data_IF_959130537189
#
_entry.id   IF_959130537189
#
_cell.length_a   1.000
_cell.length_b   1.000
_cell.length_c   1.000
_cell.angle_alpha   90.00
_cell.angle_beta   90.00
_cell.angle_gamma   90.00
#
_symmetry.space_group_name_H-M   'P 1'
#
loop_
_entity.id
_entity.type
_entity.pdbx_description
1 polymer ?
#
# COMPACT_ATOMS: atom_id res chain seq x y z
N UNK A 1 8.75 5.29 8.42
CA UNK A 1 8.84 4.24 7.78
C UNK A 1 7.19 4.09 6.42
N UNK A 2 7.57 3.42 5.38
CA UNK A 2 6.61 4.01 4.26
C UNK A 2 6.81 2.65 3.23
N UNK A 3 4.83 2.11 3.22
CA UNK A 3 5.11 1.31 2.22
C UNK A 3 4.92 1.95 0.60
N UNK A 4 5.74 1.54 -0.07
CA UNK A 4 5.13 1.61 -1.82
C UNK A 4 4.94 0.25 -2.68
N UNK A 5 3.52 0.36 -3.17
CA UNK A 5 3.06 -0.64 -4.07
C UNK A 5 3.26 -0.30 -5.25
N UNK A 6 3.64 -1.32 -6.37
CA UNK A 6 3.32 -1.03 -7.40
C UNK A 6 2.52 -2.70 -8.28
N UNK A 7 2.45 -2.42 -9.21
CA UNK A 7 2.37 -3.71 -10.32
C UNK A 7 3.46 -4.60 -10.75
N UNK A 8 4.49 -3.66 -11.09
CA UNK A 8 5.73 -3.61 -11.89
C UNK A 8 7.03 -4.23 -11.31
N UNK A 9 7.77 -5.19 -11.35
CA UNK A 9 8.98 -5.85 -11.02
C UNK A 9 9.81 -4.81 -11.19
N UNK A 10 9.87 -4.18 -12.80
CA UNK A 10 10.66 -3.29 -13.28
C UNK A 10 10.82 -1.75 -12.20
N UNK A 11 9.98 -1.41 -11.69
CA UNK A 11 9.39 -0.66 -11.45
C UNK A 11 9.86 -0.42 -9.95
N UNK A 12 9.84 -1.80 -9.36
CA UNK A 12 10.24 -2.05 -8.03
C UNK A 12 11.61 -1.93 -7.95
N UNK A 13 12.47 -2.52 -8.97
CA UNK A 13 13.86 -2.30 -9.23
C UNK A 13 14.26 -1.15 -9.04
N UNK A 14 13.62 -0.53 -10.18
CA UNK A 14 13.98 1.22 -10.68
C UNK A 14 14.09 1.92 -8.86
N UNK A 15 12.69 1.83 -8.60
CA UNK A 15 12.86 2.33 -7.15
C UNK A 15 13.41 2.27 -5.84
N UNK A 16 14.13 1.08 -5.93
CA UNK A 16 15.07 0.93 -4.87
C UNK A 16 16.32 0.93 -5.97
N UNK A 17 16.84 1.16 -6.69
CA UNK A 17 17.77 1.64 -7.20
C UNK A 17 18.23 3.34 -7.08
N UNK A 18 16.64 3.90 -7.31
CA UNK A 18 16.84 5.50 -7.25
C UNK A 18 16.92 5.92 -5.27
N UNK A 19 16.00 5.11 -4.52
CA UNK A 19 16.38 5.80 -3.29
C UNK A 19 17.53 5.61 -2.58
N UNK A 20 18.18 4.11 -3.15
CA UNK A 20 19.60 3.91 -2.62
C UNK A 20 20.46 4.98 -2.87
N UNK A 21 20.35 6.03 -4.35
CA UNK A 21 20.81 7.02 -4.46
C UNK A 21 20.32 8.22 -3.64
N UNK A 22 19.47 8.57 -2.65
CA UNK A 22 19.22 9.63 -2.06
C UNK A 22 19.49 9.03 -0.65
N UNK A 23 20.21 7.87 -0.18
CA UNK A 23 20.46 7.28 1.06
C UNK A 23 19.53 6.95 1.42
N UNK A 24 18.44 6.22 1.14
CA UNK A 24 17.03 6.28 1.66
C UNK A 24 17.33 4.44 1.58
N UNK A 25 17.55 3.75 2.73
CA UNK A 25 17.42 2.29 2.82
C UNK A 25 16.24 1.74 2.14
N UNK A 26 15.95 0.70 1.15
CA UNK A 26 14.71 0.04 0.83
C UNK A 26 14.91 -1.37 1.16
N UNK A 27 13.68 -2.38 0.94
CA UNK A 27 13.96 -3.81 1.01
C UNK A 27 12.37 -3.76 0.29
N UNK A 28 12.50 -5.09 -0.62
CA UNK A 28 11.94 -5.24 -2.08
C UNK A 28 11.21 -6.78 -1.08
N UNK A 29 9.77 -6.67 -1.41
CA UNK A 29 8.73 -7.54 -1.24
C UNK A 29 7.98 -8.31 -2.38
N UNK A 30 7.78 -9.64 -2.78
CA UNK A 30 7.33 -10.38 -3.65
C UNK A 30 6.69 -11.15 -3.90
N UNK A 31 5.49 -11.97 -3.91
CA UNK A 31 4.96 -12.65 -3.74
C UNK A 31 5.63 -14.77 -4.30
N UNK A 32 6.97 -14.22 -5.00
CA UNK A 32 8.11 -15.49 -5.35
C UNK A 32 8.73 -15.92 -4.14
N UNK A 33 8.38 -14.88 -3.06
CA UNK A 33 9.43 -15.23 -1.91
C UNK A 33 8.50 -16.58 -0.95
N UNK A 34 10.21 -17.27 -0.37
CA UNK A 34 9.47 -18.26 0.36
C UNK A 34 8.94 -17.92 1.80
N UNK A 35 8.09 -18.64 2.62
CA UNK A 35 7.83 -17.77 3.70
C UNK A 35 8.87 -17.38 4.43
N UNK A 36 9.74 -18.26 4.68
CA UNK A 36 10.77 -17.45 5.75
C UNK A 36 11.73 -16.15 5.34
N UNK A 37 11.82 -15.97 4.29
CA UNK A 37 12.21 -14.99 2.88
C UNK A 37 11.27 -14.17 3.48
N UNK A 38 9.74 -14.22 3.22
CA UNK A 38 9.00 -13.42 3.81
C UNK A 38 9.20 -12.82 4.93
N UNK A 39 9.18 -13.27 6.19
CA UNK A 39 9.34 -13.28 7.61
C UNK A 39 10.72 -12.36 7.68
N UNK A 40 11.28 -12.71 6.90
CA UNK A 40 12.70 -11.86 6.90
C UNK A 40 12.82 -10.39 6.58
N UNK A 41 12.38 -10.50 5.20
CA UNK A 41 11.98 -9.04 4.62
C UNK A 41 11.07 -8.04 6.21
N UNK A 42 10.13 -8.53 5.93
CA UNK A 42 9.21 -7.94 7.16
C UNK A 42 10.25 -7.68 8.10
N UNK A 43 10.83 -8.52 8.96
CA UNK A 43 12.05 -8.27 10.05
C UNK A 43 12.73 -6.71 9.69
N UNK A 44 13.30 -7.12 8.57
CA UNK A 44 14.30 -6.20 7.73
C UNK A 44 13.45 -4.53 7.64
N UNK A 45 12.44 -4.52 7.56
CA UNK A 45 11.95 -3.35 7.56
C UNK A 45 11.12 -2.62 8.61
N UNK A 46 10.68 -3.76 9.48
CA UNK A 46 10.29 -2.77 10.80
C UNK A 46 11.62 -2.56 11.38
N UNK A 47 13.02 -3.14 11.37
CA UNK A 47 14.06 -2.80 12.18
C UNK A 47 14.97 -1.96 11.83
N UNK A 48 15.23 -1.74 10.17
CA UNK A 48 16.50 -1.23 9.65
C UNK A 48 16.08 -0.87 8.11
N UNK A 49 15.11 -0.85 7.46
CA UNK A 49 14.83 -0.38 6.35
C UNK A 49 14.05 0.86 6.32
N UNK A 50 13.95 1.98 5.99
CA UNK A 50 12.90 2.91 6.14
C UNK A 50 11.64 2.59 4.88
N UNK A 51 12.11 1.93 3.61
CA UNK A 51 11.04 1.56 2.52
C UNK A 51 10.42 0.15 2.50
N UNK A 52 9.40 -0.14 2.21
CA UNK A 52 9.34 -1.52 1.90
C UNK A 52 8.35 -1.19 0.47
N UNK A 53 8.92 -1.78 -0.49
CA UNK A 53 8.39 -1.52 -1.91
C UNK A 53 7.87 -3.05 -2.47
N UNK A 54 6.47 -3.40 -2.69
CA UNK A 54 5.41 -4.21 -2.43
C UNK A 54 5.20 -4.62 -3.83
N UNK A 55 5.16 -5.71 -4.76
CA UNK A 55 4.08 -6.08 -5.23
C UNK A 55 2.86 -6.62 -5.26
N UNK A 56 1.48 -6.34 -5.50
CA UNK A 56 0.54 -6.86 -5.13
C UNK A 56 0.25 -8.51 -4.68
N UNK A 57 1.14 -9.27 -5.13
CA UNK A 57 1.28 -10.79 -5.26
C UNK A 57 2.03 -10.88 -3.65
N UNK A 58 2.83 -10.04 -3.63
CA UNK A 58 3.66 -10.09 -2.54
C UNK A 58 3.08 -9.91 -1.35
N UNK A 59 1.88 -8.63 -1.05
CA UNK A 59 1.22 -8.34 -0.33
C UNK A 59 -0.17 -9.31 0.48
N UNK A 60 0.05 -10.02 0.03
CA UNK A 60 -0.88 -11.33 0.71
C UNK A 60 -0.53 -11.84 1.53
N UNK A 61 -1.42 -12.12 2.72
CA UNK A 61 -0.87 -11.98 4.32
C UNK A 61 -0.12 -11.39 5.27
N UNK A 62 1.00 -10.58 4.69
CA UNK A 62 1.71 -9.37 4.95
C UNK A 62 0.39 -8.95 6.29
N UNK A 63 1.18 -8.33 7.53
CA UNK A 63 1.13 -7.48 8.44
C UNK A 63 1.82 -6.90 8.29
N UNK A 64 1.28 -4.96 8.64
CA UNK A 64 2.42 -3.89 8.47
C UNK A 64 2.18 -3.23 9.28
N UNK A 65 1.06 -3.13 10.23
CA UNK A 65 0.13 -2.57 11.15
C UNK A 65 1.81 -1.25 12.04
N UNK A 66 2.69 -1.56 11.99
CA UNK A 66 3.49 -0.24 12.17
C UNK A 66 4.05 0.37 11.19
N UNK A 67 3.45 0.42 10.28
CA UNK A 67 3.51 1.40 9.23
C UNK A 67 2.35 2.19 8.92
N UNK A 68 2.16 3.72 9.09
CA UNK A 68 1.29 4.39 8.56
C UNK A 68 1.45 5.11 7.60
N UNK A 69 2.10 4.78 6.67
CA UNK A 69 2.32 5.43 5.30
C UNK A 69 2.34 4.63 4.30
N UNK A 70 1.02 4.75 3.39
CA UNK A 70 1.23 4.34 1.99
C UNK A 70 1.56 4.93 0.74
N UNK A 71 2.50 4.72 -0.36
CA UNK A 71 2.41 5.20 -1.76
C UNK A 71 1.58 4.37 -2.65
N UNK A 72 0.80 4.57 -3.25
CA UNK A 72 0.60 3.89 -4.20
C UNK A 72 1.13 4.33 -5.45
N UNK A 73 2.16 3.98 -5.81
CA UNK A 73 3.12 4.36 -6.98
C UNK A 73 2.24 3.88 -8.49
N UNK A 74 1.72 3.10 -8.54
CA UNK A 74 0.86 2.83 -9.69
C UNK A 74 -1.02 2.74 -9.34
N UNK A 75 -1.65 2.66 -9.92
CA UNK A 75 -3.41 2.45 -9.30
C UNK A 75 -3.80 1.10 -9.61
N UNK A 76 -4.36 0.22 -9.39
CA UNK A 76 -4.98 -0.76 -9.60
C UNK A 76 -6.46 -0.20 -10.38
N UNK A 77 -6.51 -1.15 -11.39
CA UNK A 77 -8.06 -0.77 -12.65
C UNK A 77 -8.85 -1.66 -11.58
N UNK A 78 -9.21 -2.88 -10.62
CA UNK A 78 -9.69 -3.69 -9.37
C UNK A 78 -9.84 -2.67 -8.38
N UNK A 79 -11.07 -1.92 -7.77
CA UNK A 79 -10.88 -1.32 -6.31
C UNK A 79 -10.57 -2.21 -5.53
N UNK A 80 -11.18 -3.42 -5.54
CA UNK A 80 -10.65 -4.34 -4.55
C UNK A 80 -9.16 -4.57 -3.93
N UNK A 81 -7.95 -4.66 -4.99
CA UNK A 81 -6.92 -4.38 -4.63
C UNK A 81 -6.31 -3.12 -4.05
N UNK A 82 -6.84 -2.18 -4.22
CA UNK A 82 -6.52 -1.15 -3.84
C UNK A 82 -6.95 -0.92 -1.93
N UNK A 83 -8.28 -1.65 -1.66
CA UNK A 83 -9.12 -1.74 -0.42
C UNK A 83 -7.52 -2.94 0.03
N UNK A 84 -7.02 -4.01 -0.59
CA UNK A 84 -6.38 -5.00 -0.23
C UNK A 84 -4.70 -4.40 0.10
N UNK A 85 -4.69 -3.26 -0.35
CA UNK A 85 -3.46 -2.60 -0.57
C UNK A 85 -3.32 -2.33 1.51
N UNK A 86 -4.57 -1.14 1.50
CA UNK A 86 -5.01 -0.37 2.78
C UNK A 86 -4.93 -1.35 3.68
N UNK A 87 -5.28 -2.59 3.21
CA UNK A 87 -5.97 -3.17 4.81
C UNK A 87 -4.64 -4.23 5.11
N UNK A 88 -3.26 -3.99 4.75
CA UNK A 88 -1.98 -4.10 4.93
C UNK A 88 -1.67 -3.44 6.48
N UNK A 89 -1.63 -2.61 6.31
CA UNK A 89 -1.51 -1.10 7.42
C UNK A 89 -2.51 -0.57 8.47
N UNK A 90 -3.96 -1.35 7.49
CA UNK A 90 -4.50 0.07 8.53
C UNK A 90 -5.95 -1.48 8.55
N UNK A 91 -6.01 -1.43 9.86
CA UNK A 91 -6.76 -2.48 10.76
C UNK A 91 -7.40 -2.11 11.94
N UNK A 92 -9.12 -2.67 12.37
CA UNK A 92 -10.20 -1.85 13.12
C UNK A 92 -9.24 -2.22 15.10
N UNK A 93 -9.39 -1.06 15.37
CA UNK A 93 -8.59 -0.37 16.57
C UNK A 93 -7.56 0.01 16.36
N UNK A 94 -6.59 0.06 15.20
CA UNK A 94 -5.52 1.19 15.48
C UNK A 94 -5.42 2.14 15.71
N UNK A 95 -5.05 3.07 16.31
CA UNK A 95 -5.08 4.42 17.02
C UNK A 95 -4.56 5.05 16.30
N UNK A 96 -3.05 5.04 15.15
CA UNK A 96 -2.88 6.00 14.29
C UNK A 96 -3.31 6.09 13.16
N UNK A 97 -3.63 7.11 12.66
CA UNK A 97 -4.22 7.75 11.30
C UNK A 97 -3.26 6.74 9.81
N UNK A 98 -3.74 6.37 9.30
CA UNK A 98 -3.03 5.82 7.90
C UNK A 98 -2.85 6.59 6.87
N UNK A 99 -1.67 6.94 6.85
CA UNK A 99 -1.92 8.18 4.99
C UNK A 99 -1.44 7.46 3.53
N UNK A 100 -2.75 7.82 2.48
CA UNK A 100 -2.42 7.49 1.69
C UNK A 100 -1.87 8.02 0.70
N UNK A 101 -1.01 7.94 0.04
CA UNK A 101 -0.84 8.79 -1.10
C UNK A 101 -0.75 7.88 -2.25
N UNK A 102 -1.53 8.87 -3.51
CA UNK A 102 -2.10 7.82 -4.70
C UNK A 102 -1.19 8.97 -5.77
N UNK A 103 -0.29 8.71 -6.32
CA UNK A 103 0.38 8.95 -7.78
C UNK A 103 -0.55 8.26 -9.46
N UNK A 104 -0.73 9.73 -9.85
CA UNK A 104 -1.06 9.91 -10.85
C UNK A 104 -1.23 10.91 -12.23
N UNK A 105 -0.49 10.28 -13.13
CA UNK A 105 -0.24 11.50 -14.34
C UNK A 105 -1.43 12.18 -14.53
N UNK A 106 -1.46 13.43 -14.70
CA UNK A 106 -2.26 14.26 -15.06
C UNK A 106 -3.19 14.05 -16.22
N UNK A 107 -4.08 14.01 -16.77
CA UNK A 107 -4.58 13.94 -18.24
C UNK A 107 -4.43 12.33 -18.83
N UNK A 108 -4.24 11.44 -18.05
CA UNK A 108 -3.88 9.96 -18.17
C UNK A 108 -4.83 9.13 -17.68
N UNK A 109 -5.14 7.78 -18.15
CA UNK A 109 -5.88 6.57 -17.68
C UNK A 109 -5.93 6.44 -15.96
N UNK A 110 -4.38 6.51 -15.90
CA UNK A 110 -4.57 6.77 -13.75
C UNK A 110 -5.54 7.61 -13.29
N UNK A 111 -5.34 8.73 -13.66
CA UNK A 111 -6.52 9.78 -13.34
C UNK A 111 -7.79 9.30 -13.53
N UNK A 112 -7.78 8.93 -14.62
CA UNK A 112 -9.49 8.07 -14.86
C UNK A 112 -9.68 7.48 -13.84
N UNK A 113 -8.58 6.72 -13.65
CA UNK A 113 -8.96 5.13 -12.44
C UNK A 113 -9.51 5.82 -11.11
N UNK A 114 -8.45 7.06 -10.81
CA UNK A 114 -8.43 7.67 -9.45
C UNK A 114 -9.66 8.20 -9.16
N UNK A 115 -10.03 8.86 -10.08
CA UNK A 115 -12.01 9.35 -10.29
C UNK A 115 -13.21 8.80 -9.96
N UNK A 116 -12.95 7.51 -10.96
CA UNK A 116 -13.59 6.18 -10.70
C UNK A 116 -13.69 5.40 -9.55
N UNK A 117 -11.99 5.24 -8.74
CA UNK A 117 -12.18 4.85 -7.27
C UNK A 117 -12.47 5.57 -6.62
N UNK A 118 -12.48 6.97 -6.39
CA UNK A 118 -13.65 8.32 -5.65
C UNK A 118 -14.70 8.11 -5.36
N UNK A 119 -15.23 8.35 -6.95
CA UNK A 119 -16.69 8.06 -7.34
C UNK A 119 -17.06 6.68 -6.02
N UNK A 120 -16.69 5.37 -6.66
CA UNK A 120 -17.16 4.30 -5.98
C UNK A 120 -17.62 4.32 -4.56
N UNK A 121 -16.24 5.24 -4.28
CA UNK A 121 -15.76 4.97 -2.49
C UNK A 121 -16.94 6.09 -2.13
N UNK A 122 -17.12 7.00 -2.63
CA UNK A 122 -18.07 7.73 -2.17
C UNK A 122 -19.85 7.52 -2.83
N UNK A 123 -20.15 6.49 -3.14
CA UNK A 123 -21.56 5.72 -3.34
C UNK A 123 -21.29 4.83 -2.49
N UNK A 124 -20.43 3.96 -2.24
CA UNK A 124 -20.35 3.01 -0.63
C UNK A 124 -20.77 3.85 0.88
N UNK A 125 -19.88 4.96 0.39
CA UNK A 125 -20.26 5.59 2.54
C UNK A 125 -21.50 6.29 2.20
N UNK A 126 -22.12 7.10 1.00
CA UNK A 126 -23.82 7.02 1.00
C UNK A 126 -24.24 6.07 1.14
N UNK A 127 -24.66 4.63 0.74
CA UNK A 127 -25.28 3.35 1.36
C UNK A 127 -24.93 2.92 2.71
N UNK A 128 -23.77 2.84 2.79
CA UNK A 128 -23.40 2.20 3.98
C UNK A 128 -23.03 2.80 5.41
N UNK A 129 -23.12 3.75 4.99
CA UNK A 129 -22.57 5.10 5.72
C UNK A 129 -20.72 5.58 5.69
N UNK A 130 -20.26 6.53 7.03
CA UNK A 130 -19.21 6.80 6.61
C UNK A 130 -17.79 5.57 6.54
N UNK A 131 -17.15 4.83 6.26
CA UNK A 131 -16.22 3.97 6.29
C UNK A 131 -15.16 3.87 7.40
N UNK A 132 -14.93 5.01 8.08
CA UNK A 132 -14.27 5.22 9.43
C UNK A 132 -15.27 4.76 10.62
N UNK A 133 -16.75 5.69 10.42
CA UNK A 133 -17.43 5.25 11.46
C UNK A 133 -17.87 3.81 11.61
N UNK A 134 -17.98 3.03 10.30
CA UNK A 134 -18.49 1.99 10.25
C UNK A 134 -17.31 1.01 11.04
N UNK A 135 -15.60 1.36 10.88
CA UNK A 135 -14.96 1.04 11.25
C UNK A 135 -14.60 0.84 12.72
N UNK A 136 -14.62 2.24 13.06
CA UNK A 136 -14.56 2.49 14.67
C UNK A 136 -15.54 1.97 15.56
N UNK A 137 -17.30 1.79 15.00
CA UNK A 137 -18.08 1.26 15.71
C UNK A 137 -18.27 -0.13 15.85
N UNK A 138 -16.87 -1.00 14.96
CA UNK A 138 -17.04 -2.30 15.55
C UNK A 138 -16.11 -2.22 16.01
N UNK A 139 -15.03 -1.95 16.66
CA UNK A 139 -14.56 -1.72 17.56
C UNK A 139 -15.09 -2.04 19.54
#
# INVERSE_FOLDING_TARGET
>A
KVIIFTEYRATQAYLQWYLNTKGISSVLFNGKFSKSKRDWVKQLFRERDQVLIATESGGEGINLQFCHHVINYDLPWNPMKLEQRIGRVHRLGQEEDVHIYNLAIEDTIEQKILDLLGDKIDVFEKVVGDLDDILTKKA
#
